data_IF_642271887395
#
_entry.id   IF_642271887395
#
_cell.length_a   1.000
_cell.length_b   1.000
_cell.length_c   1.000
_cell.angle_alpha   90.00
_cell.angle_beta   90.00
_cell.angle_gamma   90.00
#
_symmetry.space_group_name_H-M   'P 1'
#
loop_
_entity.id
_entity.type
_entity.pdbx_description
1 polymer ?
#
# COMPACT_ATOMS: atom_id res chain seq x y z
N UNK A 1 19.48 13.90 15.68
CA UNK A 1 18.41 13.70 14.90
C UNK A 1 18.88 13.03 13.60
N UNK A 2 19.34 12.99 13.27
CA UNK A 2 19.88 12.61 12.07
C UNK A 2 20.89 10.80 12.36
N UNK A 3 21.33 10.59 13.32
CA UNK A 3 20.91 9.50 14.06
C UNK A 3 19.97 8.42 14.58
N UNK A 4 18.80 9.10 14.76
CA UNK A 4 17.52 8.38 14.43
C UNK A 4 16.64 8.70 13.93
N UNK A 5 17.55 8.90 12.72
CA UNK A 5 16.26 9.10 11.58
C UNK A 5 16.99 7.76 9.99
N UNK A 6 18.35 7.57 10.71
CA UNK A 6 18.81 6.79 10.12
C UNK A 6 18.51 4.99 10.92
N UNK A 7 18.74 5.33 12.38
CA UNK A 7 18.04 4.48 12.78
C UNK A 7 16.53 3.60 12.87
N UNK A 8 15.54 4.94 12.17
CA UNK A 8 14.17 4.60 12.10
C UNK A 8 13.83 4.33 10.95
N UNK A 9 14.71 4.20 9.61
CA UNK A 9 15.02 3.69 8.25
C UNK A 9 15.37 2.24 8.62
N UNK A 10 16.27 1.81 9.27
CA UNK A 10 16.40 0.28 9.72
C UNK A 10 15.44 -0.47 10.29
N UNK A 11 14.46 0.27 10.98
CA UNK A 11 13.27 -0.13 11.87
C UNK A 11 12.28 -0.78 10.55
N UNK A 12 11.94 -0.05 9.71
CA UNK A 12 10.92 -0.55 8.26
C UNK A 12 11.47 -0.87 7.22
N UNK A 13 12.56 -2.02 7.05
CA UNK A 13 12.51 -2.57 5.83
C UNK A 13 11.67 -3.21 5.13
N UNK A 14 11.45 -2.49 3.68
CA UNK A 14 10.58 -3.69 2.42
C UNK A 14 11.32 -5.15 3.02
N UNK A 15 10.72 -6.03 2.80
CA UNK A 15 10.88 -7.38 2.92
C UNK A 15 10.65 -8.12 1.13
N UNK A 16 10.76 -9.53 1.03
CA UNK A 16 10.06 -10.11 -0.21
C UNK A 16 9.47 -9.75 -0.65
N UNK A 17 8.14 -9.77 0.58
CA UNK A 17 6.79 -10.07 0.43
C UNK A 17 5.99 -8.82 0.18
N UNK A 18 6.65 -7.94 0.41
CA UNK A 18 6.40 -6.53 -0.49
C UNK A 18 6.09 -6.23 -1.81
N UNK A 19 4.57 -5.70 -2.17
CA UNK A 19 4.72 -5.00 -3.64
C UNK A 19 5.31 -4.02 -3.64
N UNK A 20 6.04 -3.85 -4.64
CA UNK A 20 7.03 -2.87 -4.64
C UNK A 20 6.77 -2.08 -6.33
N UNK A 21 6.81 -0.21 -6.38
CA UNK A 21 6.96 0.04 -7.34
C UNK A 21 8.30 1.03 -7.29
N UNK A 22 8.88 0.87 -8.17
CA UNK A 22 9.83 1.66 -8.45
C UNK A 22 11.40 0.70 -8.52
N UNK A 23 12.54 1.62 -8.65
CA UNK A 23 13.58 0.77 -8.36
C UNK A 23 14.43 0.73 -7.17
N UNK A 24 15.12 -0.69 -7.15
CA UNK A 24 15.29 -1.03 -5.88
C UNK A 24 16.31 -0.33 -5.08
N UNK A 25 17.16 0.86 -6.39
CA UNK A 25 18.12 1.69 -6.00
C UNK A 25 17.58 2.90 -5.24
N UNK A 26 16.29 3.42 -5.58
CA UNK A 26 15.78 4.53 -5.10
C UNK A 26 15.82 5.51 -3.53
N UNK A 27 16.37 6.39 -3.44
CA UNK A 27 16.74 6.68 -1.88
C UNK A 27 16.39 7.27 -1.29
N UNK A 28 14.42 7.12 -1.55
CA UNK A 28 13.43 7.73 -0.92
C UNK A 28 12.27 5.95 -0.82
N UNK A 29 12.03 5.73 0.08
CA UNK A 29 10.82 4.50 0.24
C UNK A 29 9.64 5.19 0.91
N UNK A 30 8.64 5.07 0.64
CA UNK A 30 6.91 5.54 0.89
C UNK A 30 6.32 4.17 0.95
N UNK A 31 6.00 3.69 2.33
CA UNK A 31 4.81 2.50 2.63
C UNK A 31 3.20 3.67 2.75
N UNK A 32 2.46 3.26 2.23
CA UNK A 32 0.96 3.50 2.16
C UNK A 32 0.51 1.84 3.09
N UNK A 33 0.36 2.07 4.23
CA UNK A 33 -0.57 1.27 4.85
C UNK A 33 -2.34 2.05 4.60
N UNK A 34 -2.59 0.88 3.39
CA UNK A 34 -4.51 1.02 3.59
C UNK A 34 -5.20 0.39 2.93
N UNK A 35 -6.52 0.62 2.96
CA UNK A 35 -7.73 -0.17 2.43
C UNK A 35 -8.47 0.08 1.56
N UNK A 36 -8.76 -0.90 1.07
CA UNK A 36 -9.65 -0.63 -0.53
C UNK A 36 -10.99 -0.14 -0.54
N UNK A 37 -11.53 0.08 0.99
CA UNK A 37 -13.08 0.45 0.90
C UNK A 37 -13.00 1.84 1.65
N UNK A 38 -11.61 2.25 1.98
CA UNK A 38 -11.43 3.00 2.87
C UNK A 38 -11.57 4.82 2.02
N UNK A 39 -12.54 5.83 2.12
CA UNK A 39 -12.41 6.63 1.03
C UNK A 39 -11.62 7.96 1.04
N UNK A 40 -11.27 7.99 2.09
CA UNK A 40 -9.95 8.65 2.04
C UNK A 40 -8.32 8.04 1.39
N UNK A 41 -8.05 6.55 1.21
CA UNK A 41 -7.61 5.93 0.78
C UNK A 41 -7.82 6.17 -0.93
N UNK A 42 -8.97 6.33 -1.14
CA UNK A 42 -9.39 6.09 -2.59
C UNK A 42 -9.29 8.03 -3.25
N UNK A 43 -9.55 8.78 -2.12
CA UNK A 43 -8.85 9.98 -2.46
C UNK A 43 -7.46 9.82 -2.62
N UNK A 44 -6.73 9.27 -1.67
CA UNK A 44 -5.00 9.55 -2.21
C UNK A 44 -4.45 9.05 -3.30
N UNK A 45 -5.46 7.83 -3.74
CA UNK A 45 -4.97 6.92 -4.77
C UNK A 45 -3.94 7.40 -6.21
N UNK A 46 -5.32 8.72 -6.31
CA UNK A 46 -4.59 9.58 -7.64
C UNK A 46 -3.47 10.00 -7.71
N UNK A 47 -3.62 11.08 -6.38
CA UNK A 47 -2.47 11.63 -6.23
C UNK A 47 -0.97 11.06 -5.57
N UNK A 48 -1.06 9.69 -5.10
CA UNK A 48 -0.01 8.56 -5.04
C UNK A 48 0.54 8.34 -6.71
N UNK A 49 -0.25 8.37 -7.72
CA UNK A 49 0.22 7.68 -9.30
C UNK A 49 1.17 9.20 -9.61
N UNK A 50 0.24 10.44 -8.95
CA UNK A 50 1.05 11.84 -9.62
C UNK A 50 2.66 11.37 -8.82
N UNK A 51 2.29 11.31 -7.48
CA UNK A 51 3.55 11.41 -6.97
C UNK A 51 4.68 10.66 -7.59
N UNK A 52 4.42 9.62 -7.65
CA UNK A 52 5.57 8.72 -8.25
C UNK A 52 5.74 8.68 -9.60
N UNK A 53 4.88 9.54 -10.37
CA UNK A 53 5.47 9.54 -11.70
C UNK A 53 5.75 11.11 -11.73
N UNK A 54 6.11 11.66 -11.32
CA UNK A 54 6.92 13.08 -10.20
C UNK A 54 7.89 12.88 -10.18
N UNK A 55 8.24 11.81 -9.14
CA UNK A 55 9.72 11.48 -8.64
C UNK A 55 10.16 10.32 -9.10
N UNK A 56 9.74 9.65 -10.07
CA UNK A 56 9.85 8.41 -10.69
C UNK A 56 11.16 7.67 -10.34
N UNK A 57 12.10 6.96 -10.77
CA UNK A 57 13.00 6.72 -9.99
C UNK A 57 13.74 6.83 -9.05
N UNK A 58 13.53 7.85 -8.18
CA UNK A 58 13.92 8.24 -6.94
C UNK A 58 13.29 7.89 -5.73
N UNK A 59 11.91 7.30 -6.33
CA UNK A 59 11.31 6.60 -5.08
C UNK A 59 10.78 5.21 -5.74
N UNK A 60 10.98 4.65 -4.18
CA UNK A 60 9.86 3.58 -3.97
C UNK A 60 9.23 3.46 -3.28
N UNK A 61 7.81 2.60 -3.80
CA UNK A 61 6.65 2.74 -3.02
C UNK A 61 5.68 1.28 -2.82
N UNK A 62 5.64 1.02 -1.34
CA UNK A 62 4.99 -0.19 -1.22
C UNK A 62 3.63 -0.03 -0.51
N UNK A 63 2.26 -0.92 -1.01
CA UNK A 63 1.33 -0.91 -0.14
C UNK A 63 1.40 -2.02 0.52
N UNK A 64 0.23 -1.45 1.61
CA UNK A 64 0.47 -2.80 2.97
C UNK A 64 -1.07 -2.57 3.33
N UNK A 65 -1.43 -3.97 3.73
CA UNK A 65 -3.01 -4.09 3.50
C UNK A 65 -3.00 -3.30 5.15
N UNK A 66 -4.37 -2.68 5.40
CA UNK A 66 -4.76 -2.64 6.73
C UNK A 66 -6.21 -2.34 6.93
N UNK A 67 -7.23 -3.21 6.70
CA UNK A 67 -8.70 -3.49 6.45
C UNK A 67 -9.19 -3.19 7.94
N UNK A 68 -10.10 -1.70 7.97
CA UNK A 68 -10.72 -1.58 9.05
C UNK A 68 -11.98 -1.96 8.48
N UNK A 69 -12.16 -3.61 9.03
CA UNK A 69 -13.47 -4.40 8.92
C UNK A 69 -14.80 -3.75 9.63
N UNK A 70 -14.55 -3.18 11.01
CA UNK A 70 -15.60 -2.60 11.37
C UNK A 70 -16.77 -1.38 11.01
N UNK A 71 -15.81 -1.27 9.85
CA UNK A 71 -15.93 0.32 9.09
C UNK A 71 -16.29 0.01 7.60
N UNK A 72 -15.36 -0.86 7.20
CA UNK A 72 -15.64 -1.61 5.61
C UNK A 72 -15.26 -3.06 5.86
N UNK A 73 -16.90 -3.84 5.64
CA UNK A 73 -17.03 -4.89 5.53
C UNK A 73 -16.09 -5.61 4.51
N UNK A 74 -15.81 -5.43 3.21
CA UNK A 74 -15.12 -5.82 1.99
C UNK A 74 -13.73 -5.71 2.19
N UNK A 75 -13.44 -4.74 2.93
CA UNK A 75 -11.87 -4.57 2.85
C UNK A 75 -11.33 -5.82 3.28
N UNK A 76 -11.49 -6.79 4.08
CA UNK A 76 -10.73 -7.97 3.95
C UNK A 76 -10.49 -9.07 2.90
N UNK A 77 -11.46 -8.44 1.92
CA UNK A 77 -12.02 -9.54 0.77
C UNK A 77 -11.59 -9.30 -0.23
N UNK A 78 -11.13 -7.77 -0.19
CA UNK A 78 -10.73 -7.14 -1.23
C UNK A 78 -8.91 -7.05 -1.17
N UNK A 79 -8.46 -6.98 0.33
CA UNK A 79 -6.79 -7.44 0.48
C UNK A 79 -7.03 -8.92 -0.08
N UNK A 80 -7.41 -9.72 0.49
CA UNK A 80 -7.34 -11.09 0.12
C UNK A 80 -7.01 -11.00 -1.39
N UNK A 81 -7.96 -10.95 -1.91
CA UNK A 81 -7.67 -10.72 -3.76
C UNK A 81 -6.88 -9.92 -4.30
N UNK A 82 -6.36 -8.64 -3.94
CA UNK A 82 -5.35 -8.34 -4.04
C UNK A 82 -4.42 -9.29 -4.23
N UNK A 83 -4.01 -10.04 -2.97
CA UNK A 83 -2.62 -10.94 -2.86
C UNK A 83 -2.88 -11.83 -3.76
N UNK A 84 -4.09 -12.52 -3.68
CA UNK A 84 -4.40 -13.48 -4.72
C UNK A 84 -4.03 -13.66 -6.06
N UNK A 85 -3.66 -12.10 -6.17
CA UNK A 85 -3.88 -11.71 -7.50
C UNK A 85 -2.36 -11.40 -7.56
N UNK A 86 -1.41 -10.93 -6.40
CA UNK A 86 -0.14 -10.83 -6.47
C UNK A 86 0.60 -12.54 -6.46
N UNK A 87 -0.08 -12.95 -5.91
CA UNK A 87 0.68 -14.67 -6.32
C UNK A 87 0.45 -14.89 -7.75
N UNK A 88 0.09 -14.59 -8.26
CA UNK A 88 0.04 -14.85 -10.16
C UNK A 88 0.38 -13.70 -10.74
N UNK A 89 1.09 -12.15 -9.89
CA UNK A 89 1.76 -11.67 -10.61
C UNK A 89 1.16 -10.17 -11.44
N UNK A 90 0.06 -10.24 -10.60
CA UNK A 90 -0.78 -8.87 -10.82
C UNK A 90 -1.63 -8.27 -10.02
N UNK A 91 -0.72 -7.95 -9.05
CA UNK A 91 -1.45 -7.39 -8.04
C UNK A 91 -1.38 -5.88 -8.08
N UNK A 92 -0.79 -5.25 -8.93
CA UNK A 92 -0.65 -3.64 -9.03
C UNK A 92 -2.04 -3.44 -9.77
N UNK A 93 -2.28 -4.11 -10.80
CA UNK A 93 -3.56 -4.09 -11.92
C UNK A 93 -4.87 -4.63 -11.02
N UNK A 94 -4.71 -5.22 -10.18
CA UNK A 94 -6.11 -5.71 -8.78
C UNK A 94 -5.80 -4.58 -8.09
N UNK A 95 -4.91 -3.95 -7.55
CA UNK A 95 -4.88 -2.61 -6.80
C UNK A 95 -5.79 -1.23 -7.32
N UNK A 96 -5.28 -1.47 -8.24
CA UNK A 96 -6.01 -0.45 -8.99
C UNK A 96 -7.10 -0.41 -9.32
N UNK A 97 -8.25 -1.52 -10.16
CA UNK A 97 -9.15 -2.09 -9.82
C UNK A 97 -10.03 -1.97 -9.27
N UNK A 98 -9.78 -2.11 -7.93
CA UNK A 98 -10.16 -2.16 -6.49
C UNK A 98 -10.55 -0.92 -5.74
N UNK A 99 -9.72 0.23 -5.92
CA UNK A 99 -9.86 1.55 -5.58
C UNK A 99 -10.65 2.28 -6.79
N UNK A 100 -10.40 2.22 -8.24
CA UNK A 100 -11.58 3.04 -9.35
C UNK A 100 -12.81 2.04 -8.96
N UNK A 101 -12.85 1.15 -8.40
CA UNK A 101 -14.32 0.16 -8.63
C UNK A 101 -14.63 0.37 -6.83
N UNK A 102 -14.14 1.22 -6.32
CA UNK A 102 -14.47 1.12 -4.62
C UNK A 102 -15.92 0.80 -4.20
N UNK A 103 -17.44 1.50 -4.95
CA UNK A 103 -18.60 1.07 -4.80
C UNK A 103 -18.70 -0.77 -5.06
N UNK A 104 -17.69 -1.12 -5.61
CA UNK A 104 -17.97 -2.95 -5.77
C UNK A 104 -17.20 -3.74 -5.32
N UNK A 105 -16.86 -3.82 -4.27
CA UNK A 105 -16.03 -5.14 -3.62
C UNK A 105 -16.44 -6.38 -2.85
N UNK A 106 -17.89 -6.82 -3.09
CA UNK A 106 -18.12 -7.60 -3.33
C UNK A 106 -17.83 -8.82 -3.92
N UNK A 107 -17.50 -10.14 -3.26
CA UNK A 107 -16.79 -11.29 -4.06
C UNK A 107 -17.08 -11.64 -5.53
N UNK A 108 -18.68 -11.22 -5.81
CA UNK A 108 -18.84 -11.28 -7.53
C UNK A 108 -17.82 -10.06 -8.14
N UNK A 109 -17.72 -9.45 -7.92
CA UNK A 109 -16.92 -8.05 -8.36
C UNK A 109 -15.60 -8.12 -8.27
N UNK A 110 -15.33 -8.64 -7.06
CA UNK A 110 -13.70 -8.85 -6.97
C UNK A 110 -13.56 -10.27 -8.19
N UNK A 111 -14.13 -11.25 -8.34
CA UNK A 111 -14.44 -12.44 -9.19
C UNK A 111 -14.17 -11.73 -10.63
N UNK A 112 -14.88 -10.46 -10.93
CA UNK A 112 -14.67 -10.28 -12.31
C UNK A 112 -13.60 -9.49 -12.42
N UNK A 113 -13.01 -8.78 -11.74
CA UNK A 113 -11.90 -8.02 -11.54
C UNK A 113 -10.46 -9.28 -11.73
N UNK A 114 -10.78 -10.25 -11.23
CA UNK A 114 -9.53 -11.21 -11.62
C UNK A 114 -9.55 -12.09 -13.20
N UNK A 115 -10.88 -11.75 -13.63
CA UNK A 115 -10.60 -12.16 -14.88
C UNK A 115 -10.59 -11.00 -16.08
N UNK A 116 -10.77 -10.12 -15.41
CA UNK A 116 -9.83 -8.94 -16.19
C UNK A 116 -8.60 -8.53 -16.29
N UNK A 117 -8.19 -8.86 -15.15
CA UNK A 117 -6.50 -8.89 -15.07
C UNK A 117 -6.15 -10.18 -15.32
N UNK A 118 -6.79 -10.96 -15.78
CA UNK A 118 -6.52 -12.27 -16.44
C UNK A 118 -5.95 -13.24 -15.73
N UNK A 119 -6.01 -13.72 -14.74
CA UNK A 119 -6.02 -14.57 -13.50
C UNK A 119 -6.45 -16.16 -13.94
N UNK A 120 -5.78 -17.09 -13.62
CA UNK A 120 -6.45 -18.17 -13.59
C UNK A 120 -6.79 -18.46 -12.09
N UNK A 121 -8.62 -18.55 -12.79
CA UNK A 121 -9.45 -18.15 -12.00
C UNK A 121 -10.15 -19.72 -10.86
N UNK A 122 -9.83 -20.80 -11.76
CA UNK A 122 -10.06 -21.97 -11.05
C UNK A 122 -8.43 -21.83 -9.59
N UNK A 123 -6.91 -21.24 -9.65
CA UNK A 123 -6.65 -21.10 -8.26
C UNK A 123 -7.09 -19.74 -7.58
N UNK A 124 -7.48 -18.57 -8.53
CA UNK A 124 -8.14 -17.79 -7.69
C UNK A 124 -9.24 -17.92 -6.51
N UNK A 125 -10.18 -18.77 -7.09
CA UNK A 125 -11.42 -19.34 -6.59
C UNK A 125 -10.93 -20.14 -5.27
N UNK A 126 -9.77 -20.89 -5.38
CA UNK A 126 -9.41 -21.99 -4.82
C UNK A 126 -8.71 -20.61 -3.61
N UNK A 127 -7.84 -19.70 -3.60
CA UNK A 127 -7.29 -19.16 -2.95
C UNK A 127 -8.10 -18.01 -2.00
N UNK A 128 -9.48 -17.98 -2.81
CA UNK A 128 -9.93 -16.86 -2.09
C UNK A 128 -11.05 -17.67 -1.22
N UNK A 129 -11.54 -19.06 -1.85
CA UNK A 129 -12.09 -20.08 -0.77
C UNK A 129 -11.56 -20.19 0.67
N UNK A 130 -10.30 -20.75 0.14
CA UNK A 130 -9.11 -21.08 1.13
C UNK A 130 -9.08 -20.12 2.60
N UNK A 131 -8.84 -18.92 2.09
CA UNK A 131 -8.80 -17.98 2.31
C UNK A 131 -6.87 -17.50 2.83
N UNK A 132 -5.90 -18.39 1.85
CA UNK A 132 -4.74 -18.56 2.25
C UNK A 132 -4.10 -17.56 2.72
N UNK A 133 -4.36 -16.16 1.95
CA UNK A 133 -4.13 -15.09 2.26
C UNK A 133 -4.45 -14.29 3.29
N UNK A 134 -4.98 -14.44 3.98
CA UNK A 134 -6.11 -13.87 5.27
C UNK A 134 -4.92 -13.59 6.55
N UNK A 135 -4.12 -14.48 6.65
CA UNK A 135 -2.69 -14.63 7.77
C UNK A 135 -1.90 -13.30 7.61
N UNK A 136 -1.64 -13.35 6.19
CA UNK A 136 -0.32 -11.88 5.68
C UNK A 136 -1.31 -11.10 5.73
N UNK A 137 -2.71 -10.20 5.41
CA UNK A 137 -3.27 -9.53 5.66
C UNK A 137 -3.44 -8.99 7.05
N UNK A 138 -3.50 -9.86 8.08
CA UNK A 138 -3.47 -9.83 9.47
C UNK A 138 -2.26 -9.40 9.98
N UNK A 139 -1.28 -9.77 9.28
CA UNK A 139 0.05 -9.82 9.34
C UNK A 139 0.70 -8.45 9.56
N UNK A 140 0.43 -7.68 7.87
CA UNK A 140 0.56 -6.00 7.35
C UNK A 140 0.20 -5.50 8.76
N UNK A 141 -1.84 -5.79 8.79
CA UNK A 141 -2.26 -4.53 9.25
C UNK A 141 -1.58 -4.51 11.21
N UNK A 142 -1.20 -5.78 11.55
CA UNK A 142 -0.71 -5.69 12.80
C UNK A 142 0.57 -5.27 12.79
N UNK A 143 1.69 -5.12 11.71
CA UNK A 143 2.91 -4.66 11.72
C UNK A 143 2.19 -2.78 11.82
N UNK A 144 1.45 -2.83 10.57
CA UNK A 144 1.25 -0.91 10.81
C UNK A 144 0.67 -0.69 12.22
N UNK A 145 0.09 -0.88 13.01
CA UNK A 145 -0.63 -0.94 14.41
C UNK A 145 0.80 -1.03 15.16
N UNK A 146 1.56 -1.73 15.22
CA UNK A 146 2.62 -1.56 16.12
C UNK A 146 3.56 -0.53 15.89
N UNK A 147 3.71 -0.09 14.58
CA UNK A 147 4.39 1.19 14.10
C UNK A 147 3.62 2.71 14.23
N UNK A 148 2.65 2.90 14.57
CA UNK A 148 2.15 3.70 15.05
C UNK A 148 1.13 4.25 14.31
N UNK A 149 0.52 3.41 13.21
CA UNK A 149 -0.80 3.40 11.86
C UNK A 149 -1.98 3.09 13.00
N UNK A 150 -2.90 4.13 12.82
CA UNK A 150 -4.37 4.03 13.66
C UNK A 150 -5.11 4.43 12.64
N UNK A 151 -5.03 4.08 11.47
CA UNK A 151 -5.88 3.97 10.33
C UNK A 151 -5.67 4.87 9.19
N UNK A 152 -6.37 4.82 7.89
CA UNK A 152 -5.75 4.24 6.72
C UNK A 152 -6.58 5.77 5.73
N UNK A 153 -5.69 6.28 5.03
CA UNK A 153 -4.46 6.15 4.42
C UNK A 153 -3.10 6.73 5.95
N UNK A 154 -2.17 5.33 6.07
CA UNK A 154 -0.95 6.07 6.91
C UNK A 154 0.41 5.67 6.18
N UNK A 155 0.77 7.03 5.88
CA UNK A 155 1.70 6.89 4.83
C UNK A 155 3.07 7.41 5.91
N UNK A 156 3.99 6.62 5.32
CA UNK A 156 5.67 6.25 5.79
C UNK A 156 6.78 6.99 5.07
N UNK A 157 7.33 7.67 4.76
CA UNK A 157 8.64 8.14 4.42
C UNK A 157 9.91 8.02 4.62
N UNK A 158 10.71 7.15 4.27
CA UNK A 158 11.99 6.58 5.23
C UNK A 158 11.52 6.31 6.38
N UNK A 159 10.51 5.35 7.04
CA UNK A 159 10.27 4.92 8.20
C UNK A 159 9.55 6.22 9.26
N UNK A 160 9.47 7.54 8.66
CA UNK A 160 8.54 7.96 9.82
C UNK A 160 7.65 8.64 9.10
N UNK A 161 5.96 8.59 10.22
CA UNK A 161 5.06 8.83 9.58
C UNK A 161 4.81 10.62 8.94
N UNK A 162 4.42 10.26 8.08
CA UNK A 162 3.57 11.68 7.61
C UNK A 162 2.34 11.82 7.39
N UNK A 163 1.87 13.04 8.16
CA UNK A 163 0.49 13.45 8.16
C UNK A 163 0.14 13.95 7.07
N UNK A 164 -1.27 13.44 6.60
CA UNK A 164 -1.84 13.59 5.45
C UNK A 164 -3.07 13.88 5.80
N UNK A 165 -3.61 14.03 6.58
CA UNK A 165 -4.91 14.82 7.24
C UNK A 165 -5.42 15.82 6.32
N UNK A 166 -4.17 16.56 5.74
CA UNK A 166 -5.19 17.95 5.16
C UNK A 166 -4.50 17.80 3.80
N UNK A 167 -4.43 16.52 3.36
CA UNK A 167 -3.67 16.41 1.63
C UNK A 167 -2.64 16.09 1.71
N UNK A 168 -2.19 15.57 0.64
CA UNK A 168 -1.48 15.04 -0.17
C UNK A 168 0.67 15.73 0.12
N UNK A 169 -0.04 17.33 0.58
CA UNK A 169 0.98 18.19 0.28
C UNK A 169 2.46 17.93 1.22
N UNK A 170 1.84 17.77 2.49
CA UNK A 170 2.97 17.04 3.27
C UNK A 170 3.72 15.93 2.86
N UNK A 171 3.32 15.03 2.28
CA UNK A 171 3.95 13.65 1.87
C UNK A 171 4.42 13.98 0.39
N UNK A 172 4.43 15.34 0.10
CA UNK A 172 4.97 15.41 -1.33
C UNK A 172 6.65 16.24 -0.62
N UNK A 173 6.34 16.89 0.32
CA UNK A 173 7.76 17.87 1.10
C UNK A 173 8.58 16.81 1.90
N UNK A 174 7.68 15.70 2.15
CA UNK A 174 8.20 14.96 3.26
C UNK A 174 9.93 14.26 1.85
N UNK A 175 9.52 13.61 0.90
CA UNK A 175 10.02 13.40 -0.35
C UNK A 175 10.87 14.19 -0.80
N UNK A 176 10.65 15.49 -0.67
CA UNK A 176 11.61 15.97 -1.86
C UNK A 176 12.59 17.18 -0.37
N UNK A 177 12.34 16.62 0.56
CA UNK A 177 12.96 16.69 2.05
C UNK A 177 14.34 15.57 2.25
N UNK A 178 13.75 14.29 1.82
CA UNK A 178 14.62 12.68 2.31
C UNK A 178 15.83 12.87 0.58
N UNK A 179 14.76 13.40 -0.81
CA UNK A 179 16.04 13.31 -1.55
C UNK A 179 17.28 14.57 -1.82
N UNK A 180 16.78 15.50 -1.07
CA UNK A 180 17.63 16.81 -0.92
C UNK A 180 18.05 17.01 0.53
N UNK A 181 18.41 16.01 1.68
CA UNK A 181 18.97 16.31 2.65
C UNK A 181 19.94 17.58 2.39
N UNK A 182 19.94 18.14 3.06
CA UNK A 182 20.50 19.84 3.04
C UNK A 182 21.62 19.30 3.80
N UNK A 183 22.77 19.71 3.26
CA UNK A 183 24.59 19.35 3.12
C UNK A 183 24.18 20.32 4.28
N UNK A 184 24.45 20.03 5.60
CA UNK A 184 24.60 20.39 7.11
C UNK A 184 26.22 20.59 7.50
N UNK A 185 26.55 21.83 6.57
CA UNK A 185 27.80 22.26 6.94
C UNK A 185 27.86 22.16 8.49
#
# INVERSE_FOLDING_TARGET
MQRERKETALLFPLNSADHVLGLATATVTVIEYGDFECPYCRTAYPAVKILLKHFQDRVRFAFRHYPVVEMHPHSERAAESAETAGAQGRFWQMHDLLFENQQRLGDEYLRQYALQVKLDLQRYDQDMDSRVHLPFVHEQMNSGKGRGARGTPTFFVNGVIEDVSFGMGNLYKAIEANLHPANMS
#
